data_IF_920365473151
#
_entry.id   IF_920365473151
#
_cell.length_a   1.000
_cell.length_b   1.000
_cell.length_c   1.000
_cell.angle_alpha   90.00
_cell.angle_beta   90.00
_cell.angle_gamma   90.00
#
_symmetry.space_group_name_H-M   'P 1'
#
loop_
_entity.id
_entity.type
_entity.pdbx_description
1 polymer ?
#
# COMPACT_ATOMS: atom_id res chain seq x y z
N UNK A 1 13.35 20.94 -42.59
CA UNK A 1 13.66 22.60 -43.44
C UNK A 1 12.89 23.30 -42.36
N UNK A 2 13.71 24.28 -41.45
CA UNK A 2 12.98 25.86 -41.10
C UNK A 2 14.18 26.00 -39.34
N UNK A 3 14.51 26.31 -39.34
CA UNK A 3 15.59 26.07 -37.94
C UNK A 3 16.41 27.26 -38.45
N UNK A 4 17.13 27.95 -38.56
CA UNK A 4 18.04 28.79 -38.92
C UNK A 4 17.88 30.54 -38.68
N UNK A 5 16.86 31.21 -38.20
CA UNK A 5 16.30 32.83 -38.15
C UNK A 5 17.16 33.32 -37.15
N UNK A 6 16.82 32.46 -35.90
CA UNK A 6 16.81 33.20 -34.43
C UNK A 6 18.28 33.84 -33.79
N UNK A 7 19.32 32.81 -34.08
CA UNK A 7 20.55 32.94 -34.07
C UNK A 7 20.97 34.29 -33.99
N UNK A 8 20.65 34.68 -35.35
CA UNK A 8 21.87 35.87 -35.86
C UNK A 8 21.13 37.46 -35.20
N UNK A 9 20.00 38.01 -34.45
CA UNK A 9 19.40 38.70 -33.87
C UNK A 9 20.08 38.61 -32.71
N UNK A 10 20.43 37.87 -32.07
CA UNK A 10 21.09 38.23 -30.68
C UNK A 10 22.08 38.46 -30.60
N UNK A 11 23.14 38.24 -31.83
CA UNK A 11 24.69 38.52 -31.78
C UNK A 11 25.02 40.34 -32.01
N UNK A 12 23.59 40.64 -33.05
CA UNK A 12 23.93 41.87 -32.86
C UNK A 12 23.24 42.99 -32.21
N UNK A 13 23.01 42.60 -30.88
CA UNK A 13 22.43 43.42 -29.62
C UNK A 13 23.75 43.79 -29.11
N UNK A 14 24.92 43.08 -29.12
CA UNK A 14 25.86 43.04 -28.37
C UNK A 14 27.26 43.73 -28.84
N UNK A 15 26.90 44.39 -29.72
CA UNK A 15 28.15 45.45 -30.60
C UNK A 15 28.23 46.83 -30.43
N UNK A 16 27.21 47.22 -29.98
CA UNK A 16 26.53 49.17 -29.92
C UNK A 16 26.75 49.15 -28.68
N UNK A 17 27.17 49.01 -27.54
CA UNK A 17 27.31 49.63 -26.13
C UNK A 17 29.01 49.93 -25.65
N UNK A 18 30.02 50.52 -26.93
CA UNK A 18 31.06 51.32 -26.57
C UNK A 18 31.65 52.49 -26.85
N UNK A 19 30.27 53.28 -27.18
CA UNK A 19 30.74 54.57 -27.42
C UNK A 19 30.15 55.83 -26.37
N UNK A 20 30.61 56.26 -25.63
CA UNK A 20 30.14 57.77 -24.89
C UNK A 20 30.14 57.92 -23.41
N UNK A 21 30.70 58.81 -22.65
CA UNK A 21 30.44 59.34 -21.33
C UNK A 21 31.11 58.94 -20.24
N UNK A 22 32.80 59.40 -20.09
CA UNK A 22 32.86 60.68 -20.02
C UNK A 22 32.53 61.06 -19.20
N UNK A 23 32.28 60.82 -17.91
CA UNK A 23 31.31 61.81 -17.10
C UNK A 23 30.55 61.26 -16.02
N UNK A 24 31.25 60.17 -15.01
CA UNK A 24 30.32 59.92 -13.59
C UNK A 24 31.24 59.77 -12.04
N UNK A 25 32.83 59.89 -12.58
CA UNK A 25 33.21 59.92 -11.41
C UNK A 25 32.38 59.97 -10.05
N UNK A 26 31.67 61.12 -9.75
CA UNK A 26 31.47 61.33 -8.46
C UNK A 26 29.72 60.65 -8.65
N UNK A 27 29.09 60.31 -9.52
CA UNK A 27 28.01 59.19 -9.41
C UNK A 27 28.42 58.19 -8.52
N UNK A 28 29.25 57.26 -8.89
CA UNK A 28 30.01 56.03 -8.73
C UNK A 28 29.79 55.69 -6.79
N UNK A 29 30.58 56.74 -6.37
CA UNK A 29 30.98 57.34 -5.54
C UNK A 29 29.72 57.43 -3.98
N UNK A 30 29.04 58.26 -4.88
CA UNK A 30 27.67 58.54 -4.54
C UNK A 30 26.72 57.28 -4.03
N UNK A 31 26.47 56.43 -5.17
CA UNK A 31 25.99 55.54 -5.42
C UNK A 31 26.57 53.87 -4.49
N UNK A 32 27.60 54.03 -4.47
CA UNK A 32 28.04 53.00 -3.29
C UNK A 32 27.87 53.24 -2.08
N UNK A 33 27.97 54.28 -1.94
CA UNK A 33 27.68 54.87 -0.48
C UNK A 33 26.08 55.02 -0.17
N UNK A 34 25.53 55.54 -0.84
CA UNK A 34 24.28 54.88 -0.95
C UNK A 34 23.53 53.31 -0.35
N UNK A 35 24.23 52.42 -1.45
CA UNK A 35 23.85 51.39 -1.44
C UNK A 35 24.63 50.47 0.09
N UNK A 36 25.68 51.23 0.46
CA UNK A 36 26.12 50.43 1.45
C UNK A 36 25.06 50.79 3.09
N UNK A 37 24.68 52.25 2.99
CA UNK A 37 23.54 52.74 3.89
C UNK A 37 22.15 52.19 3.70
N UNK A 38 21.59 51.94 2.48
CA UNK A 38 20.48 50.93 2.78
C UNK A 38 20.85 49.72 3.07
N UNK A 39 22.30 49.10 2.63
CA UNK A 39 22.01 48.01 3.26
C UNK A 39 22.36 47.97 4.65
N UNK A 40 22.77 48.52 5.17
CA UNK A 40 23.50 49.01 6.97
C UNK A 40 21.78 48.99 7.71
N UNK A 41 20.72 50.20 6.94
CA UNK A 41 18.99 50.60 7.50
C UNK A 41 18.42 48.86 7.16
N UNK A 42 19.12 48.00 5.89
CA UNK A 42 18.10 47.15 6.22
C UNK A 42 18.37 46.18 7.29
N UNK A 43 19.82 46.13 7.18
CA UNK A 43 20.16 44.94 8.20
C UNK A 43 19.53 45.48 9.49
N UNK A 44 19.71 46.82 9.75
CA UNK A 44 19.45 47.06 11.10
C UNK A 44 18.00 46.98 11.80
N UNK A 45 16.96 46.92 10.62
CA UNK A 45 15.50 47.02 10.45
C UNK A 45 15.23 45.28 10.75
N UNK A 46 15.67 44.33 10.72
CA UNK A 46 15.06 43.10 10.60
C UNK A 46 16.82 41.99 11.19
N UNK A 47 17.38 42.35 12.19
CA UNK A 47 18.09 41.43 12.77
C UNK A 47 17.44 39.87 13.01
N UNK A 48 16.32 39.66 13.08
CA UNK A 48 15.55 38.58 14.10
C UNK A 48 15.37 37.65 12.55
N UNK A 49 15.34 38.15 11.71
CA UNK A 49 14.62 37.97 10.28
C UNK A 49 16.23 36.03 9.60
N UNK A 50 17.48 36.95 9.99
CA UNK A 50 18.60 36.38 9.41
C UNK A 50 18.66 34.87 9.83
N UNK A 51 18.54 35.08 11.29
CA UNK A 51 18.71 33.56 12.00
C UNK A 51 18.07 32.55 11.92
N UNK A 52 17.22 32.22 11.31
CA UNK A 52 15.80 31.33 10.28
C UNK A 52 16.59 30.78 9.16
N UNK A 53 16.51 31.53 8.19
CA UNK A 53 17.34 31.73 6.70
C UNK A 53 18.46 31.18 6.41
N UNK A 54 19.41 31.38 8.01
CA UNK A 54 20.70 31.25 8.02
C UNK A 54 21.05 29.97 8.16
N UNK A 55 19.98 29.16 8.60
CA UNK A 55 20.10 27.53 9.08
C UNK A 55 18.76 26.84 7.91
N UNK A 56 18.58 27.41 7.09
CA UNK A 56 18.53 26.70 5.92
C UNK A 56 19.08 26.98 4.60
N UNK A 57 20.69 27.75 5.09
CA UNK A 57 21.39 27.85 3.82
C UNK A 57 22.20 26.28 3.91
N UNK A 58 22.16 25.76 2.50
CA UNK A 58 22.82 24.79 1.62
C UNK A 58 24.29 24.25 1.90
N UNK A 59 24.53 25.29 2.47
CA UNK A 59 26.17 25.46 2.88
C UNK A 59 27.01 25.19 3.79
N UNK A 60 25.53 25.17 5.06
CA UNK A 60 26.15 24.80 6.53
C UNK A 60 25.84 23.54 6.66
N UNK A 61 26.89 22.78 7.53
CA UNK A 61 26.85 21.63 7.97
C UNK A 61 25.43 20.44 8.09
N UNK A 62 24.58 21.46 9.03
CA UNK A 62 23.68 21.49 9.20
C UNK A 62 22.40 21.44 8.33
N UNK A 63 22.48 22.51 7.60
CA UNK A 63 21.55 22.50 6.36
C UNK A 63 21.93 20.91 5.11
N UNK A 64 22.85 20.69 4.87
CA UNK A 64 23.09 19.47 4.46
C UNK A 64 22.41 17.69 4.79
N UNK A 65 22.80 18.08 6.10
CA UNK A 65 21.78 17.15 6.98
C UNK A 65 20.55 16.62 6.96
N UNK A 66 19.84 18.85 6.93
CA UNK A 66 18.47 18.19 7.25
C UNK A 66 17.88 18.03 5.22
N UNK A 67 18.58 18.48 4.53
CA UNK A 67 17.94 18.63 2.79
C UNK A 67 18.27 16.68 2.90
N UNK A 68 19.27 15.75 3.53
CA UNK A 68 19.91 14.72 3.11
C UNK A 68 18.40 13.52 4.22
N UNK A 69 18.17 14.22 5.10
CA UNK A 69 16.76 13.86 5.70
C UNK A 69 15.31 13.88 4.82
N UNK A 70 15.00 14.99 4.76
CA UNK A 70 14.25 15.27 3.69
C UNK A 70 14.09 14.48 2.79
N UNK A 71 14.92 14.38 2.00
CA UNK A 71 15.78 13.37 1.13
C UNK A 71 14.98 11.73 1.00
N UNK A 72 15.69 11.30 2.29
CA UNK A 72 15.74 10.34 2.75
C UNK A 72 13.79 9.84 3.19
N UNK A 73 13.39 10.67 3.86
CA UNK A 73 11.76 11.08 4.29
C UNK A 73 10.90 10.99 3.18
N UNK A 74 11.25 11.45 2.20
CA UNK A 74 10.23 11.37 0.31
C UNK A 74 10.68 10.54 0.04
N UNK A 75 11.71 9.51 -0.22
CA UNK A 75 12.35 8.16 -0.67
C UNK A 75 11.29 7.07 0.50
N UNK A 76 11.40 7.01 1.41
CA UNK A 76 10.90 6.11 2.14
C UNK A 76 9.18 6.22 2.35
N UNK A 77 8.79 7.54 1.78
CA UNK A 77 7.39 7.52 1.45
C UNK A 77 6.94 6.69 0.10
N UNK A 78 8.04 6.77 -0.83
CA UNK A 78 7.16 6.38 -2.18
C UNK A 78 7.34 4.81 -2.23
N UNK A 79 8.12 4.12 -0.93
CA UNK A 79 8.27 2.59 -1.36
C UNK A 79 6.93 2.05 -0.32
N UNK A 80 6.25 2.78 0.54
CA UNK A 80 4.93 2.28 1.63
C UNK A 80 3.92 2.33 0.32
N UNK A 81 3.32 3.17 -0.43
CA UNK A 81 2.20 3.35 -1.32
C UNK A 81 2.26 2.52 -1.85
N UNK A 82 3.01 1.67 -1.96
CA UNK A 82 3.01 0.65 -3.70
C UNK A 82 1.57 -0.93 -3.32
N UNK A 83 0.57 -0.37 -3.83
CA UNK A 83 -0.54 -1.77 -3.54
C UNK A 83 0.07 -3.46 -3.99
N UNK A 84 0.17 -3.53 -2.76
CA UNK A 84 0.58 -4.91 -2.89
C UNK A 84 -0.64 -6.02 -2.99
N UNK A 85 -0.74 -6.61 -4.30
CA UNK A 85 -1.46 -7.71 -5.31
C UNK A 85 -0.52 -8.66 -4.11
N UNK A 86 -1.47 -8.98 -3.31
CA UNK A 86 -1.46 -10.65 -2.39
C UNK A 86 -2.17 -11.45 -2.91
N UNK A 87 -1.94 -12.47 -3.81
CA UNK A 87 -2.83 -13.43 -3.93
C UNK A 87 -3.55 -14.87 -2.66
N UNK A 88 -4.22 -14.46 -2.44
CA UNK A 88 -5.28 -15.04 -1.85
C UNK A 88 -5.68 -16.74 -1.98
N UNK A 89 -5.56 -17.77 -1.68
CA UNK A 89 -6.44 -18.61 -1.50
C UNK A 89 -7.74 -18.42 -1.27
N UNK A 90 -9.06 -18.13 -1.96
CA UNK A 90 -10.58 -18.22 -1.24
C UNK A 90 -11.01 -18.95 -1.16
N UNK A 91 -10.32 -20.23 -1.70
CA UNK A 91 -11.26 -21.55 -2.11
C UNK A 91 -10.70 -22.40 -2.51
N UNK A 92 -11.32 -23.43 -3.07
CA UNK A 92 -11.38 -24.90 -4.08
C UNK A 92 -13.04 -24.77 -4.95
N UNK A 93 -12.17 -25.40 -6.29
CA UNK A 93 -13.37 -25.37 -7.53
C UNK A 93 -12.92 -26.90 -7.17
N UNK A 94 -13.93 -27.82 -6.70
CA UNK A 94 -14.02 -29.51 -7.39
C UNK A 94 -14.93 -29.69 -8.87
N UNK A 95 -14.42 -30.26 -9.96
CA UNK A 95 -15.26 -30.60 -10.57
C UNK A 95 -15.07 -31.75 -10.50
N UNK A 96 -16.59 -32.96 -10.67
CA UNK A 96 -16.52 -33.73 -10.33
C UNK A 96 -17.41 -34.41 -11.69
N UNK A 97 -16.70 -35.42 -12.61
CA UNK A 97 -17.35 -36.12 -13.86
C UNK A 97 -18.08 -37.12 -13.30
N UNK A 98 -19.25 -37.89 -13.82
CA UNK A 98 -19.83 -38.90 -13.75
C UNK A 98 -20.12 -39.64 -15.09
N UNK A 99 -19.63 -41.41 -15.27
CA UNK A 99 -19.63 -41.86 -16.25
C UNK A 99 -20.73 -42.46 -16.42
N UNK A 100 -21.41 -42.98 -15.37
CA UNK A 100 -22.68 -43.68 -15.26
C UNK A 100 -24.07 -43.24 -14.14
N UNK A 101 -24.76 -43.42 -14.92
CA UNK A 101 -26.32 -43.32 -14.86
C UNK A 101 -26.78 -43.76 -13.59
N UNK A 102 -25.75 -44.52 -12.66
CA UNK A 102 -26.25 -46.02 -11.60
C UNK A 102 -26.76 -45.17 -10.31
N UNK A 103 -26.15 -43.99 -10.35
CA UNK A 103 -26.67 -42.99 -9.17
C UNK A 103 -27.62 -42.06 -9.50
N UNK A 104 -28.91 -41.27 -8.60
CA UNK A 104 -29.73 -40.68 -9.02
C UNK A 104 -28.72 -39.35 -8.84
N UNK A 105 -28.98 -38.07 -9.66
CA UNK A 105 -28.38 -36.96 -9.50
C UNK A 105 -28.86 -35.98 -8.24
N UNK A 106 -30.17 -36.51 -7.85
CA UNK A 106 -30.52 -35.53 -6.39
C UNK A 106 -30.29 -36.22 -5.28
N UNK A 107 -29.60 -37.63 -5.34
CA UNK A 107 -28.89 -38.29 -4.20
C UNK A 107 -27.46 -37.97 -4.12
N UNK A 108 -26.92 -37.47 -4.95
CA UNK A 108 -25.34 -37.05 -4.91
C UNK A 108 -25.70 -35.82 -4.44
N UNK A 109 -26.62 -35.16 -5.11
CA UNK A 109 -26.44 -33.53 -4.71
C UNK A 109 -26.67 -33.61 -2.92
N UNK A 110 -27.33 -34.24 -2.47
CA UNK A 110 -27.90 -34.11 -0.80
C UNK A 110 -27.04 -34.67 -0.49
N UNK A 111 -25.82 -35.86 -0.66
CA UNK A 111 -25.16 -36.32 0.22
C UNK A 111 -23.99 -35.13 0.13
N UNK A 112 -23.86 -34.32 -1.31
CA UNK A 112 -22.78 -33.42 -1.21
C UNK A 112 -22.99 -32.41 -0.23
N UNK A 113 -24.00 -31.77 -0.13
CA UNK A 113 -24.70 -30.86 0.95
C UNK A 113 -24.26 -31.23 2.42
N UNK A 114 -24.69 -32.60 2.71
CA UNK A 114 -25.01 -33.29 4.10
C UNK A 114 -22.87 -33.26 4.02
N UNK A 115 -22.62 -33.71 3.32
CA UNK A 115 -20.96 -33.78 3.57
C UNK A 115 -20.83 -32.50 4.08
N UNK A 116 -20.46 -31.31 3.17
CA UNK A 116 -20.11 -29.84 3.28
C UNK A 116 -20.59 -29.48 4.30
N UNK A 117 -21.71 -29.54 4.98
CA UNK A 117 -22.16 -29.16 5.95
C UNK A 117 -21.50 -29.84 7.48
N UNK A 118 -21.07 -30.82 6.92
CA UNK A 118 -20.00 -31.02 8.57
C UNK A 118 -18.23 -31.14 8.33
N UNK A 119 -18.42 -30.13 6.89
CA UNK A 119 -16.41 -29.82 6.98
C UNK A 119 -16.21 -28.65 7.53
N UNK A 120 -15.20 -28.41 8.78
CA UNK A 120 -15.09 -27.60 9.20
C UNK A 120 -14.39 -26.52 8.32
N UNK A 121 -14.30 -24.75 8.66
CA UNK A 121 -14.08 -23.77 7.57
C UNK A 121 -14.62 -23.76 6.38
N UNK A 122 -15.57 -24.29 5.87
CA UNK A 122 -16.17 -23.85 4.63
C UNK A 122 -17.52 -22.73 5.41
N UNK A 123 -17.48 -22.03 4.63
CA UNK A 123 -17.91 -20.46 4.82
C UNK A 123 -19.37 -20.72 3.60
N UNK A 124 -18.53 -20.95 2.61
CA UNK A 124 -20.33 -20.70 1.47
C UNK A 124 -20.07 -22.03 0.39
N UNK A 125 -21.34 -22.43 -0.58
CA UNK A 125 -20.97 -23.74 -1.42
C UNK A 125 -21.66 -23.31 -2.62
N UNK A 126 -21.35 -23.29 -3.62
CA UNK A 126 -22.20 -23.18 -4.96
C UNK A 126 -22.02 -24.57 -5.40
N UNK A 127 -23.13 -25.14 -5.96
CA UNK A 127 -22.88 -26.20 -6.42
C UNK A 127 -23.75 -26.09 -7.97
N UNK A 128 -22.82 -26.18 -9.19
CA UNK A 128 -23.90 -26.63 -9.82
C UNK A 128 -23.46 -27.47 -10.81
N UNK A 129 -24.96 -28.18 -11.40
CA UNK A 129 -24.80 -29.34 -11.95
C UNK A 129 -25.19 -29.29 -13.24
N UNK A 130 -24.00 -29.71 -14.23
CA UNK A 130 -24.58 -29.58 -15.81
C UNK A 130 -24.66 -31.05 -16.33
N UNK A 131 -26.03 -31.42 -17.09
CA UNK A 131 -26.18 -32.03 -17.98
C UNK A 131 -25.98 -32.46 -19.33
N UNK A 132 -25.01 -33.39 -19.86
CA UNK A 132 -24.40 -32.87 -21.35
C UNK A 132 -25.57 -33.86 -21.69
N UNK A 133 -25.82 -33.40 -23.70
CA UNK A 133 -26.20 -34.20 -23.98
C UNK A 133 -26.14 -36.01 -24.26
N UNK A 134 -25.17 -36.39 -23.94
CA UNK A 134 -24.26 -37.65 -24.07
C UNK A 134 -24.97 -38.50 -23.22
N UNK A 135 -25.33 -37.61 -21.91
CA UNK A 135 -25.95 -38.34 -21.28
C UNK A 135 -24.91 -38.21 -20.15
N UNK A 136 -23.44 -37.43 -19.59
CA UNK A 136 -22.87 -37.23 -19.05
C UNK A 136 -23.57 -36.32 -17.95
N UNK A 137 -23.16 -36.34 -16.86
CA UNK A 137 -23.84 -35.39 -15.72
C UNK A 137 -22.18 -34.78 -15.12
N UNK A 138 -21.66 -33.74 -15.11
CA UNK A 138 -20.50 -33.27 -14.17
C UNK A 138 -21.37 -32.37 -13.49
N UNK A 139 -20.91 -32.26 -11.85
CA UNK A 139 -20.89 -31.16 -11.09
C UNK A 139 -20.07 -30.55 -10.54
N UNK A 140 -20.00 -29.34 -10.83
CA UNK A 140 -18.84 -28.04 -10.77
C UNK A 140 -19.30 -27.25 -9.03
N UNK A 141 -18.56 -27.62 -8.04
CA UNK A 141 -18.27 -27.01 -7.15
C UNK A 141 -17.60 -25.79 -6.72
N UNK A 142 -17.61 -24.87 -6.21
CA UNK A 142 -16.98 -23.84 -5.69
C UNK A 142 -17.33 -23.79 -4.04
N UNK A 143 -16.09 -23.89 -3.69
CA UNK A 143 -16.16 -24.11 -2.15
C UNK A 143 -15.75 -22.96 -1.50
N UNK A 144 -15.65 -21.98 -0.70
CA UNK A 144 -15.07 -20.72 -0.42
C UNK A 144 -15.04 -21.57 1.23
N UNK A 145 -13.44 -20.81 1.89
CA UNK A 145 -13.26 -21.10 2.93
C UNK A 145 -11.97 -21.05 3.07
N UNK A 146 -11.63 -21.66 4.43
CA UNK A 146 -9.86 -21.12 4.93
C UNK A 146 -9.48 -22.84 4.86
N UNK A 147 -8.24 -23.04 4.37
CA UNK A 147 -7.24 -24.11 4.72
C UNK A 147 -8.01 -25.54 4.09
N UNK A 148 -8.64 -25.12 2.91
CA UNK A 148 -8.82 -26.21 2.30
C UNK A 148 -7.49 -26.87 1.11
N UNK A 149 -7.22 -28.13 1.37
CA UNK A 149 -6.39 -28.48 0.77
C UNK A 149 -7.12 -29.64 0.22
N UNK A 150 -6.89 -29.47 -1.30
CA UNK A 150 -8.02 -30.03 -2.63
C UNK A 150 -7.35 -31.68 -2.45
N UNK A 151 -6.54 -31.73 -2.98
CA UNK A 151 -6.20 -33.24 -2.03
C UNK A 151 -6.73 -34.42 -0.97
N UNK A 152 -6.63 -33.35 -0.24
CA UNK A 152 -7.51 -34.26 1.00
C UNK A 152 -8.94 -34.70 0.84
N UNK A 153 -9.90 -32.84 0.32
CA UNK A 153 -10.76 -33.04 0.17
C UNK A 153 -11.31 -33.89 -1.32
N UNK A 154 -10.80 -34.35 -1.62
CA UNK A 154 -11.11 -35.70 -3.10
C UNK A 154 -11.13 -36.33 -1.96
N UNK A 155 -10.34 -37.07 -1.27
CA UNK A 155 -9.88 -38.73 -0.91
C UNK A 155 -11.51 -38.25 0.48
N UNK A 156 -11.65 -37.07 0.71
CA UNK A 156 -12.92 -37.31 1.57
C UNK A 156 -14.22 -37.52 1.21
N UNK A 157 -14.66 -37.05 -0.21
CA UNK A 157 -15.32 -37.21 -0.76
C UNK A 157 -15.69 -38.65 -0.98
N UNK A 158 -14.46 -39.14 -1.91
CA UNK A 158 -14.56 -40.42 -2.18
C UNK A 158 -15.08 -41.41 -1.14
N UNK A 159 -14.46 -41.36 -0.31
CA UNK A 159 -15.20 -42.04 1.27
C UNK A 159 -16.04 -41.93 1.82
N UNK A 160 -16.81 -40.93 1.88
CA UNK A 160 -17.99 -40.34 2.62
C UNK A 160 -19.18 -40.81 1.29
N UNK A 161 -18.84 -40.36 -0.08
CA UNK A 161 -19.41 -40.64 -1.29
C UNK A 161 -19.57 -41.79 -2.00
N UNK A 162 -19.38 -43.15 -1.95
CA UNK A 162 -19.10 -44.13 -2.16
C UNK A 162 -19.46 -44.08 -3.88
N UNK A 163 -20.99 -42.94 -4.32
CA UNK A 163 -20.99 -43.46 -5.78
C UNK A 163 -19.97 -42.48 -6.64
N UNK A 164 -19.12 -41.44 -5.93
CA UNK A 164 -18.41 -41.19 -6.61
C UNK A 164 -16.96 -41.42 -6.18
N UNK A 165 -16.47 -42.67 -5.95
CA UNK A 165 -15.76 -43.67 -6.05
C UNK A 165 -14.41 -44.17 -6.79
N UNK A 166 -15.53 -43.74 -8.10
CA UNK A 166 -14.70 -44.35 -9.55
C UNK A 166 -15.00 -43.03 -10.65
N UNK A 167 -15.33 -41.91 -9.97
CA UNK A 167 -15.83 -40.50 -10.52
C UNK A 167 -14.51 -40.16 -10.43
N UNK A 168 -14.02 -39.45 -11.85
CA UNK A 168 -13.20 -38.29 -12.23
C UNK A 168 -13.13 -36.76 -11.47
N UNK A 169 -12.58 -36.72 -10.95
CA UNK A 169 -12.63 -35.15 -9.37
C UNK A 169 -11.60 -35.19 -9.61
N UNK A 170 -11.19 -33.40 -9.87
CA UNK A 170 -10.50 -32.67 -10.30
C UNK A 170 -10.23 -31.51 -8.98
N UNK A 171 -9.69 -30.99 -8.34
CA UNK A 171 -9.61 -30.00 -7.66
C UNK A 171 -8.50 -29.00 -7.85
N UNK A 172 -8.86 -27.71 -7.68
CA UNK A 172 -8.46 -26.40 -8.24
C UNK A 172 -8.36 -25.25 -7.18
N UNK A 173 -7.10 -24.67 -7.42
CA UNK A 173 -7.12 -23.72 -5.95
C UNK A 173 -7.95 -22.21 -6.78
N UNK A 174 -9.01 -21.91 -5.74
CA UNK A 174 -9.69 -20.78 -6.28
C UNK A 174 -8.90 -19.52 -5.61
N UNK A 175 -8.24 -19.01 -6.82
CA UNK A 175 -7.24 -17.73 -6.34
C UNK A 175 -7.63 -16.83 -6.89
N UNK A 176 -7.65 -15.84 -5.52
CA UNK A 176 -7.85 -14.43 -5.89
C UNK A 176 -7.46 -13.10 -5.76
N UNK A 177 -6.76 -12.49 -6.67
CA UNK A 177 -6.05 -11.04 -6.29
C UNK A 177 -7.01 -10.20 -5.34
N UNK A 178 -6.55 -10.19 -4.24
CA UNK A 178 -7.29 -8.76 -3.72
C UNK A 178 -5.89 -7.64 -3.78
N UNK A 179 -6.59 -6.05 -4.44
CA UNK A 179 -6.19 -5.42 -4.04
C UNK A 179 -6.34 -4.58 -2.41
N UNK A 180 -5.55 -5.60 -1.50
CA UNK A 180 -5.80 -4.37 -0.14
C UNK A 180 -4.89 -3.75 0.18
N UNK A 181 -5.00 -2.57 0.41
CA UNK A 181 -4.25 -1.39 1.04
C UNK A 181 -3.37 -2.28 2.32
N UNK A 182 -2.18 -1.86 2.47
CA UNK A 182 -1.32 -2.07 3.36
C UNK A 182 -2.10 -1.97 4.70
N UNK A 183 -2.38 -0.97 5.28
CA UNK A 183 -3.14 -0.35 6.06
C UNK A 183 -4.55 -1.52 6.40
N UNK A 184 -4.90 -2.14 5.47
CA UNK A 184 -6.20 -2.74 5.49
C UNK A 184 -5.30 -4.44 6.32
N UNK A 185 -4.67 -4.92 5.31
CA UNK A 185 -4.04 -6.14 6.38
C UNK A 185 -3.57 -5.85 7.51
N UNK A 186 -2.63 -4.48 7.58
CA UNK A 186 -2.02 -4.28 9.30
C UNK A 186 -3.02 -4.77 10.17
N UNK A 187 -4.65 -3.87 9.94
CA UNK A 187 -5.60 -3.75 10.39
C UNK A 187 -5.87 -5.33 11.11
N UNK A 188 -5.85 -5.71 10.26
CA UNK A 188 -6.22 -7.46 10.53
C UNK A 188 -5.21 -8.05 11.20
N UNK A 189 -4.05 -8.14 11.37
CA UNK A 189 -3.03 -8.54 11.54
C UNK A 189 -3.12 -8.42 13.18
N UNK A 190 -3.42 -7.01 12.98
CA UNK A 190 -2.90 -6.83 14.68
C UNK A 190 -4.01 -6.74 15.81
N UNK A 191 -5.58 -6.76 14.86
CA UNK A 191 -6.90 -7.49 15.79
C UNK A 191 -6.87 -8.98 15.74
N UNK A 192 -6.02 -9.73 15.17
CA UNK A 192 -5.91 -11.03 15.32
C UNK A 192 -4.53 -11.69 16.30
N UNK A 193 -3.92 -10.12 16.73
CA UNK A 193 -3.11 -11.34 18.72
C UNK A 193 -3.95 -10.85 19.15
N UNK A 194 -4.24 -12.08 19.81
CA UNK A 194 -4.70 -12.48 21.30
C UNK A 194 -3.90 -11.34 22.08
N UNK A 195 -4.22 -10.54 22.54
CA UNK A 195 -3.49 -9.41 23.73
C UNK A 195 -4.25 -10.07 25.23
N UNK A 196 -4.12 -11.37 25.39
CA UNK A 196 -5.02 -11.93 26.78
C UNK A 196 -3.83 -11.81 27.28
N UNK A 197 -3.85 -10.78 28.53
CA UNK A 197 -3.13 -10.36 29.78
C UNK A 197 -2.31 -9.57 29.93
N UNK A 198 -1.83 -8.36 28.19
CA UNK A 198 -1.16 -7.50 28.25
C UNK A 198 -1.74 -6.37 28.87
N UNK A 199 -0.91 -5.50 29.66
CA UNK A 199 -1.54 -3.90 29.77
C UNK A 199 -1.45 -2.55 28.67
N UNK A 200 -2.25 -1.74 28.56
CA UNK A 200 -2.43 -0.65 28.01
C UNK A 200 -1.66 -0.55 27.17
N UNK A 201 -0.19 -0.31 28.43
CA UNK A 201 1.08 0.49 27.37
C UNK A 201 1.76 -0.63 27.23
N UNK A 202 1.63 -1.80 27.70
CA UNK A 202 2.65 -3.36 26.72
C UNK A 202 2.08 -2.84 25.19
N UNK A 203 0.64 -3.35 25.39
CA UNK A 203 0.04 -3.33 24.00
C UNK A 203 0.43 -2.02 22.66
N UNK A 204 0.56 -0.42 23.81
CA UNK A 204 1.06 0.15 23.20
C UNK A 204 2.47 0.56 22.81
N UNK A 205 3.52 -0.05 23.39
CA UNK A 205 4.39 0.46 22.77
C UNK A 205 4.74 -1.34 22.06
N UNK A 206 4.16 -2.07 22.02
CA UNK A 206 4.11 -2.71 21.01
C UNK A 206 4.10 -3.07 19.36
N UNK A 207 2.74 -1.84 19.81
CA UNK A 207 2.08 -1.56 18.59
C UNK A 207 3.22 -0.36 17.86
N UNK A 208 4.27 0.25 18.74
CA UNK A 208 4.78 1.72 18.77
C UNK A 208 6.39 0.48 17.53
N UNK A 209 6.44 -0.21 18.45
CA UNK A 209 7.82 -1.16 18.04
C UNK A 209 7.31 -1.36 16.77
N UNK A 210 6.46 -2.03 16.49
CA UNK A 210 6.43 -2.19 15.56
C UNK A 210 6.26 -1.44 13.75
N UNK A 211 5.23 -0.12 14.42
CA UNK A 211 5.18 0.57 13.47
C UNK A 211 6.50 1.47 13.03
N UNK A 212 7.57 1.39 14.28
CA UNK A 212 8.92 1.93 13.99
C UNK A 212 9.57 1.30 13.31
N UNK A 213 9.14 -0.33 13.32
CA UNK A 213 10.32 -1.46 12.17
C UNK A 213 9.39 -1.09 10.68
N UNK A 214 8.62 -0.77 10.51
CA UNK A 214 7.94 -0.62 9.26
C UNK A 214 7.86 1.14 9.04
N UNK A 215 8.51 2.13 9.61
CA UNK A 215 9.22 3.08 9.30
C UNK A 215 7.56 4.22 9.06
N UNK A 216 7.32 4.00 10.35
CA UNK A 216 6.11 4.35 10.75
C UNK A 216 6.18 5.52 12.26
N UNK A 217 7.69 5.80 12.27
CA UNK A 217 7.94 6.55 13.05
C UNK A 217 7.09 7.61 14.26
N UNK A 218 6.06 8.32 13.31
CA UNK A 218 5.45 9.80 13.86
C UNK A 218 3.94 8.82 13.76
N UNK A 219 3.24 7.67 14.29
CA UNK A 219 2.59 7.43 14.74
C UNK A 219 2.13 7.34 15.44
N UNK A 220 1.02 7.70 16.18
CA UNK A 220 0.16 8.00 17.34
C UNK A 220 -0.80 6.44 17.52
N UNK A 221 -0.66 5.62 18.98
CA UNK A 221 -1.71 4.59 18.88
C UNK A 221 -2.09 5.12 20.44
N UNK A 222 -3.69 5.60 20.40
CA UNK A 222 -4.38 5.03 21.76
C UNK A 222 -5.15 3.82 21.88
N UNK A 223 -4.80 3.17 22.96
CA UNK A 223 -5.13 2.10 23.49
C UNK A 223 -6.31 2.52 24.40
N UNK A 224 -7.48 1.85 24.30
CA UNK A 224 -8.65 2.19 25.39
C UNK A 224 -9.26 0.66 25.95
N UNK A 225 -9.31 0.80 26.67
CA UNK A 225 -10.06 -0.81 27.62
C UNK A 225 -11.18 -0.72 28.22
N UNK A 226 -12.25 -0.81 28.23
CA UNK A 226 -13.63 -0.38 28.01
C UNK A 226 -14.79 -1.56 28.45
N UNK A 227 -15.01 -2.28 29.41
CA UNK A 227 -16.05 -3.71 29.02
C UNK A 227 -15.64 -4.02 28.77
N UNK A 228 -14.23 -4.92 28.91
CA UNK A 228 -13.42 -6.27 28.40
C UNK A 228 -13.06 -6.20 26.82
N UNK A 229 -13.57 -4.57 26.08
CA UNK A 229 -13.12 -4.72 24.64
C UNK A 229 -12.19 -3.69 24.65
N UNK A 230 -10.61 -4.32 23.59
CA UNK A 230 -9.96 -3.19 23.75
C UNK A 230 -10.00 -2.65 22.24
N UNK A 231 -10.13 -1.26 22.51
CA UNK A 231 -10.13 0.06 21.38
C UNK A 231 -9.15 0.45 21.14
N UNK A 232 -8.31 -0.11 19.90
CA UNK A 232 -7.14 0.45 19.53
C UNK A 232 -7.16 1.67 18.17
N UNK A 233 -7.00 2.74 18.41
CA UNK A 233 -7.33 4.26 17.54
C UNK A 233 -5.46 3.95 17.34
N UNK A 234 -5.27 3.90 16.18
CA UNK A 234 -4.00 4.41 15.28
C UNK A 234 -4.11 5.54 14.61
N UNK A 235 -3.52 6.34 14.53
CA UNK A 235 -3.59 7.78 13.92
C UNK A 235 -2.18 7.81 12.95
N UNK A 236 -2.29 7.82 11.79
CA UNK A 236 -0.69 7.92 11.11
C UNK A 236 -0.61 9.37 10.59
N UNK A 237 -0.32 10.28 11.86
CA UNK A 237 0.26 11.73 10.91
C UNK A 237 0.33 11.88 9.28
N UNK A 238 0.18 11.66 8.38
CA UNK A 238 0.59 11.76 6.95
C UNK A 238 0.89 13.50 7.54
N UNK A 239 2.14 14.02 7.40
CA UNK A 239 2.71 15.01 7.23
C UNK A 239 2.67 15.32 5.57
N UNK A 240 1.81 15.55 4.86
CA UNK A 240 1.11 15.97 3.88
C UNK A 240 1.51 17.65 3.34
N UNK A 241 2.84 17.26 3.36
CA UNK A 241 3.48 18.83 2.59
C UNK A 241 3.02 18.69 1.22
N UNK A 242 2.37 20.26 0.99
CA UNK A 242 2.02 21.14 0.13
C UNK A 242 2.76 21.49 -0.96
#
# INVERSE_FOLDING_TARGET
MHGDGLERRLQDLHRGSARGGGGSGLSDHHRVALQSELTARYRQRYPRHRRWLMLLSPYTRTGRFAMAMLAMAILSVGACSTSTKTQLEMGQKVSIGLTDKAASVAEIDAQLGEFFATVPGIENLNINIQEFTDGRTAFDLMIWGQDLEGEQLIADLRREIPALADAAITAEALTGTIEESLVDKWKREIFQMEVDGATEEEIRDQILAQLAEQGADDAEVEVRMEDGKTEIKVMVTEDVED
#
